data_IF_819137146589
#
_entry.id   IF_819137146589
#
_cell.length_a   1.000
_cell.length_b   1.000
_cell.length_c   1.000
_cell.angle_alpha   90.00
_cell.angle_beta   90.00
_cell.angle_gamma   90.00
#
_symmetry.space_group_name_H-M   'P 1'
#
loop_
_entity.id
_entity.type
_entity.pdbx_description
1 polymer ?
#
# COMPACT_ATOMS: atom_id res chain seq x y z
N UNK A 1 47.64 -31.80 -0.61
CA UNK A 1 47.24 -30.58 -1.14
C UNK A 1 47.54 -29.51 -0.72
N UNK A 2 48.12 -28.42 -1.63
CA UNK A 2 48.78 -27.26 -1.75
C UNK A 2 47.85 -26.14 -1.14
N UNK A 3 48.24 -25.79 0.09
CA UNK A 3 47.15 -24.73 1.09
C UNK A 3 48.40 -23.71 0.66
N UNK A 4 47.60 -22.45 0.07
CA UNK A 4 48.00 -20.68 0.63
C UNK A 4 47.90 -20.63 1.36
N UNK A 5 49.02 -20.16 2.65
CA UNK A 5 48.55 -19.08 3.35
C UNK A 5 48.87 -17.70 3.02
N UNK A 6 48.07 -16.84 3.36
CA UNK A 6 48.93 -15.38 2.77
C UNK A 6 47.21 -14.36 3.91
N UNK A 7 47.92 -13.23 4.19
CA UNK A 7 47.27 -12.55 4.93
C UNK A 7 46.37 -11.29 3.53
N UNK A 8 47.03 -11.03 2.74
CA UNK A 8 46.99 -10.88 1.58
C UNK A 8 46.90 -11.28 -0.03
N UNK A 9 45.67 -11.34 -0.42
CA UNK A 9 46.09 -11.51 -1.72
C UNK A 9 45.32 -10.37 -2.70
N UNK A 10 46.87 -10.01 -4.02
CA UNK A 10 46.25 -8.59 -4.50
C UNK A 10 47.19 -9.07 -6.01
N UNK A 11 46.27 -8.46 -7.22
CA UNK A 11 46.67 -8.37 -8.21
C UNK A 11 48.05 -7.75 -8.57
N UNK A 12 48.72 -7.64 -9.61
CA UNK A 12 49.69 -7.13 -9.95
C UNK A 12 49.78 -6.18 -11.29
N UNK A 13 48.28 -6.20 -11.52
CA UNK A 13 48.10 -4.95 -13.00
C UNK A 13 46.51 -4.41 -11.92
N UNK A 14 46.49 -4.33 -10.90
CA UNK A 14 45.45 -3.98 -10.21
C UNK A 14 44.18 -4.13 -10.63
N UNK A 15 43.45 -5.45 -11.49
CA UNK A 15 42.63 -6.13 -11.74
C UNK A 15 41.99 -6.80 -11.02
N UNK A 16 40.48 -7.53 -10.88
CA UNK A 16 40.10 -8.21 -9.81
C UNK A 16 40.77 -9.73 -9.71
N UNK A 17 40.81 -10.31 -8.95
CA UNK A 17 41.12 -11.63 -8.62
C UNK A 17 40.20 -12.90 -8.93
N UNK A 18 40.38 -13.44 -10.01
CA UNK A 18 39.67 -14.33 -10.45
C UNK A 18 39.54 -15.90 -9.80
N UNK A 19 38.60 -16.12 -9.12
CA UNK A 19 38.53 -17.55 -8.78
C UNK A 19 37.25 -18.03 -9.33
N UNK A 20 38.12 -19.89 -10.24
CA UNK A 20 37.92 -20.37 -11.12
C UNK A 20 37.12 -21.42 -10.79
N UNK A 21 36.58 -21.64 -8.96
CA UNK A 21 35.29 -22.65 -8.45
C UNK A 21 34.77 -21.29 -7.88
N UNK A 22 33.82 -22.04 -6.53
CA UNK A 22 33.44 -21.39 -5.51
C UNK A 22 34.19 -20.90 -4.67
N UNK A 23 33.84 -19.71 -4.02
CA UNK A 23 34.25 -19.01 -2.46
C UNK A 23 33.75 -19.90 -1.52
N UNK A 24 33.78 -20.34 -0.32
CA UNK A 24 33.25 -20.56 0.24
C UNK A 24 33.70 -19.35 1.90
N UNK A 25 32.57 -18.57 2.08
CA UNK A 25 32.60 -17.69 3.04
C UNK A 25 32.50 -18.10 4.56
N UNK A 26 33.56 -17.99 5.46
CA UNK A 26 33.12 -18.10 6.62
C UNK A 26 32.28 -18.19 7.44
N UNK A 27 31.57 -19.25 7.87
CA UNK A 27 29.97 -19.30 8.43
C UNK A 27 29.93 -18.77 9.92
N UNK A 28 28.86 -18.09 10.26
CA UNK A 28 28.93 -18.07 11.79
C UNK A 28 27.16 -18.20 11.97
N UNK A 29 26.82 -18.23 13.23
CA UNK A 29 25.37 -17.94 13.37
C UNK A 29 25.23 -16.64 13.78
N UNK A 30 23.93 -15.81 14.06
CA UNK A 30 23.84 -14.32 14.24
C UNK A 30 24.46 -13.98 15.42
N UNK A 31 24.56 -14.79 16.55
CA UNK A 31 25.65 -14.35 17.49
C UNK A 31 27.26 -14.19 17.77
N UNK A 32 27.58 -15.26 16.85
CA UNK A 32 29.18 -15.70 16.14
C UNK A 32 29.49 -14.39 15.63
N UNK A 33 28.50 -13.82 14.32
CA UNK A 33 28.73 -12.64 13.80
C UNK A 33 28.87 -11.73 14.70
N UNK A 34 28.02 -11.36 15.49
CA UNK A 34 27.73 -9.93 15.88
C UNK A 34 29.22 -9.55 17.11
N UNK A 35 29.74 -11.14 17.73
CA UNK A 35 30.91 -11.10 18.31
C UNK A 35 32.20 -10.70 17.59
N UNK A 36 32.26 -10.44 15.95
CA UNK A 36 33.44 -10.10 15.20
C UNK A 36 33.79 -8.77 15.13
N UNK A 37 34.91 -8.45 15.16
CA UNK A 37 35.62 -6.86 15.00
C UNK A 37 35.14 -6.70 13.13
N UNK A 38 34.46 -6.14 13.37
CA UNK A 38 34.20 -6.04 11.57
C UNK A 38 34.47 -4.30 11.02
N UNK A 39 35.08 -4.95 10.07
CA UNK A 39 35.32 -3.73 8.62
C UNK A 39 34.25 -3.83 7.98
N UNK A 40 33.94 -2.53 7.27
CA UNK A 40 33.13 -2.77 5.92
C UNK A 40 33.90 -2.77 4.89
N UNK A 41 32.79 -3.85 4.21
CA UNK A 41 33.29 -4.92 2.82
C UNK A 41 33.60 -6.33 4.03
N UNK A 42 33.37 -6.57 4.52
CA UNK A 42 33.49 -7.79 5.32
C UNK A 42 32.56 -9.02 4.92
N UNK A 43 32.33 -10.02 4.47
CA UNK A 43 31.77 -10.80 4.39
C UNK A 43 31.85 -12.29 4.85
N UNK A 44 30.27 -12.50 5.60
CA UNK A 44 29.87 -14.22 5.69
C UNK A 44 28.98 -14.66 5.34
N UNK A 45 28.76 -15.92 5.49
CA UNK A 45 27.81 -16.57 5.46
C UNK A 45 26.36 -17.13 7.06
N UNK A 46 25.81 -16.78 7.46
CA UNK A 46 25.03 -16.47 8.52
C UNK A 46 24.16 -17.85 8.47
N UNK A 47 24.48 -19.02 9.50
CA UNK A 47 23.79 -19.92 9.32
C UNK A 47 22.72 -19.98 10.08
N UNK A 48 22.03 -19.05 10.41
CA UNK A 48 20.66 -18.54 11.22
C UNK A 48 19.37 -18.14 10.45
N UNK A 49 20.09 -17.00 9.30
CA UNK A 49 19.39 -16.44 8.10
C UNK A 49 19.58 -17.45 7.12
N UNK A 50 20.85 -18.15 6.99
CA UNK A 50 20.97 -19.10 5.95
C UNK A 50 21.06 -18.43 4.59
N UNK A 51 21.84 -16.89 4.66
CA UNK A 51 21.61 -15.72 4.32
C UNK A 51 23.61 -15.15 3.93
N UNK A 52 23.98 -14.54 2.92
CA UNK A 52 25.08 -14.40 2.81
C UNK A 52 24.84 -12.69 3.48
N UNK A 53 25.78 -12.39 3.78
CA UNK A 53 25.80 -11.08 4.69
C UNK A 53 27.15 -10.31 4.28
N UNK A 54 27.27 -8.97 4.69
CA UNK A 54 27.65 -8.08 4.22
C UNK A 54 28.04 -7.24 5.49
N UNK A 55 29.08 -6.45 5.63
CA UNK A 55 29.43 -5.41 7.17
C UNK A 55 29.38 -3.93 5.99
N UNK A 56 28.57 -2.73 6.08
CA UNK A 56 28.31 -1.75 5.67
C UNK A 56 29.62 -0.69 6.54
N UNK A 57 29.85 -1.11 7.24
CA UNK A 57 30.38 0.03 8.56
C UNK A 57 29.47 0.49 9.75
N UNK A 58 29.02 0.12 9.81
CA UNK A 58 27.76 0.47 11.03
C UNK A 58 26.63 -0.98 10.66
N UNK A 59 26.32 -2.00 10.37
CA UNK A 59 25.77 -2.90 10.56
C UNK A 59 25.74 -3.94 9.14
N UNK A 60 25.73 -4.83 9.93
CA UNK A 60 25.21 -6.20 9.24
C UNK A 60 24.21 -6.40 8.31
N UNK A 61 24.29 -6.63 6.62
CA UNK A 61 22.61 -6.53 5.48
C UNK A 61 23.30 -7.43 5.10
N UNK A 62 22.13 -8.13 4.84
CA UNK A 62 22.03 -9.63 4.28
C UNK A 62 22.21 -9.14 2.49
N UNK A 63 22.39 -10.27 1.75
CA UNK A 63 22.79 -9.76 0.35
C UNK A 63 21.61 -10.66 0.08
N UNK A 64 21.06 -9.96 -0.81
CA UNK A 64 19.57 -10.93 -1.84
C UNK A 64 18.24 -9.81 -1.20
N UNK A 65 18.01 -9.37 -0.05
CA UNK A 65 17.32 -9.07 -0.03
C UNK A 65 16.73 -7.38 -0.88
N UNK A 66 17.45 -7.46 -2.02
CA UNK A 66 17.00 -5.89 -2.88
C UNK A 66 15.93 -6.22 -3.29
N UNK A 67 15.21 -5.25 -2.35
CA UNK A 67 13.79 -4.66 -2.83
C UNK A 67 13.91 -3.64 -4.12
N UNK A 68 13.07 -4.53 -4.46
CA UNK A 68 12.77 -3.93 -6.05
C UNK A 68 12.00 -2.81 -6.26
N UNK A 69 11.82 -1.93 -6.56
CA UNK A 69 10.95 -0.17 -6.81
C UNK A 69 10.03 -1.03 -7.48
N UNK A 70 8.69 -0.86 -7.54
CA UNK A 70 7.47 -1.32 -8.29
C UNK A 70 6.79 0.14 -8.61
N UNK A 71 6.31 0.30 -9.71
CA UNK A 71 5.31 1.06 -9.95
C UNK A 71 3.72 0.72 -9.58
N UNK A 72 2.63 1.65 -8.80
CA UNK A 72 1.31 0.90 -8.33
C UNK A 72 0.18 2.01 -8.83
N UNK A 73 -0.51 1.55 -8.99
CA UNK A 73 -1.95 1.98 -9.12
C UNK A 73 -3.01 1.13 -8.11
N UNK A 74 -3.52 1.78 -7.30
CA UNK A 74 -4.64 1.55 -6.51
C UNK A 74 -5.73 1.93 -6.15
N UNK A 75 -7.14 0.98 -6.70
CA UNK A 75 -8.39 1.89 -6.78
C UNK A 75 -9.30 0.86 -6.31
N UNK A 76 -10.22 1.88 -5.55
CA UNK A 76 -10.84 1.20 -4.66
C UNK A 76 -12.72 0.96 -5.06
N UNK A 77 -13.30 0.75 -4.72
CA UNK A 77 -14.71 0.50 -4.89
C UNK A 77 -15.39 1.73 -4.59
N UNK A 78 -16.64 1.70 -5.48
CA UNK A 78 -17.18 2.94 -5.35
C UNK A 78 -18.41 3.34 -4.34
N UNK A 79 -18.96 4.53 -3.98
CA UNK A 79 -20.20 4.40 -2.83
C UNK A 79 -21.43 4.24 -3.81
N UNK A 80 -22.46 3.50 -3.00
CA UNK A 80 -23.67 3.78 -3.95
C UNK A 80 -24.50 4.95 -3.61
N UNK A 81 -25.74 5.14 -4.35
CA UNK A 81 -26.27 6.42 -4.05
C UNK A 81 -27.53 6.12 -3.45
N UNK A 82 -28.05 6.78 -2.51
CA UNK A 82 -29.30 6.49 -1.45
C UNK A 82 -30.60 6.62 -2.35
N UNK A 83 -31.59 6.24 -1.60
CA UNK A 83 -32.33 5.47 -2.37
C UNK A 83 -34.26 6.35 -1.80
N UNK A 84 -35.30 6.52 -2.27
CA UNK A 84 -35.93 7.13 -1.76
C UNK A 84 -37.95 6.90 -2.65
N UNK A 85 -38.33 6.66 -1.97
CA UNK A 85 -39.95 5.95 -2.55
C UNK A 85 -40.59 6.87 -3.23
N UNK A 86 -40.22 8.61 -3.56
CA UNK A 86 -41.82 9.10 -3.70
C UNK A 86 -40.70 10.51 -4.86
N UNK A 87 -41.23 11.03 -5.48
CA UNK A 87 -41.09 11.91 -7.04
C UNK A 87 -40.62 13.41 -6.66
N UNK A 88 -40.68 13.91 -5.51
CA UNK A 88 -40.63 15.17 -4.64
C UNK A 88 -39.02 15.15 -4.32
N UNK A 89 -38.64 13.91 -3.92
CA UNK A 89 -37.23 13.93 -3.56
C UNK A 89 -36.09 13.95 -3.76
N UNK A 90 -35.06 14.02 -3.75
CA UNK A 90 -33.87 13.63 -4.29
C UNK A 90 -32.75 13.09 -3.77
N UNK A 91 -32.22 11.62 -3.87
CA UNK A 91 -30.70 10.92 -2.90
C UNK A 91 -29.51 11.37 -3.84
N UNK A 92 -28.97 11.36 -2.79
CA UNK A 92 -27.36 12.23 -3.17
C UNK A 92 -26.59 10.57 -4.20
N UNK A 93 -25.79 10.90 -4.73
CA UNK A 93 -25.10 9.72 -5.63
C UNK A 93 -24.24 9.70 -4.75
N UNK A 94 -23.65 8.49 -4.73
CA UNK A 94 -22.01 7.51 -4.22
C UNK A 94 -20.50 8.41 -4.65
N UNK A 95 -19.95 8.70 -3.95
CA UNK A 95 -18.46 8.89 -4.09
C UNK A 95 -18.15 8.26 -4.80
N UNK A 96 -16.98 8.42 -5.72
CA UNK A 96 -16.10 7.19 -6.50
C UNK A 96 -14.87 6.91 -5.40
N UNK A 97 -14.31 5.70 -5.50
CA UNK A 97 -13.62 5.08 -5.01
C UNK A 97 -12.23 5.78 -5.04
N UNK A 98 -11.38 5.72 -3.73
CA UNK A 98 -10.08 5.93 -3.88
C UNK A 98 -9.01 5.72 -4.79
N UNK A 99 -8.25 6.42 -4.95
CA UNK A 99 -7.29 5.76 -6.60
C UNK A 99 -5.78 7.08 -5.54
N UNK A 100 -5.10 5.80 -5.73
CA UNK A 100 -3.73 6.12 -5.46
C UNK A 100 -2.08 5.02 -6.36
N UNK A 101 -1.38 6.07 -6.62
CA UNK A 101 -0.74 6.01 -7.88
C UNK A 101 0.72 6.46 -7.71
N UNK A 102 1.80 5.81 -7.72
CA UNK A 102 2.90 6.06 -8.26
C UNK A 102 3.39 6.21 -9.42
N UNK A 103 2.57 5.90 -10.45
CA UNK A 103 2.76 5.84 -11.98
C UNK A 103 2.70 7.19 -12.58
N UNK A 104 4.27 6.68 -13.28
CA UNK A 104 5.02 7.88 -14.35
C UNK A 104 4.95 8.99 -13.62
N UNK A 105 3.72 10.66 -13.90
CA UNK A 105 3.91 11.68 -12.88
C UNK A 105 2.84 11.86 -12.87
N UNK A 106 1.69 10.64 -12.87
CA UNK A 106 0.54 10.60 -12.24
C UNK A 106 -0.06 11.15 -11.15
N UNK A 107 -1.17 12.32 -11.40
CA UNK A 107 -1.56 12.70 -9.67
C UNK A 107 -2.46 11.87 -9.23
N UNK A 108 -2.12 11.43 -7.47
CA UNK A 108 -2.72 10.79 -7.34
C UNK A 108 -4.19 11.39 -7.03
N UNK A 109 -4.81 10.62 -5.88
CA UNK A 109 -6.72 11.47 -5.80
C UNK A 109 -6.49 12.42 -5.11
N UNK A 110 -7.75 13.07 -4.93
CA UNK A 110 -7.73 14.47 -4.45
C UNK A 110 -7.14 15.46 -4.96
N UNK A 111 -6.38 15.45 -5.97
CA UNK A 111 -5.12 16.25 -6.81
C UNK A 111 -4.12 16.39 -5.87
N UNK A 112 -3.43 15.26 -5.30
CA UNK A 112 -2.15 15.24 -4.65
C UNK A 112 -1.44 15.09 -5.57
N UNK A 113 0.10 14.74 -5.26
CA UNK A 113 0.68 14.54 -6.06
C UNK A 113 1.33 13.18 -6.56
N UNK A 114 2.23 12.66 -7.32
CA UNK A 114 2.22 10.69 -7.71
C UNK A 114 2.98 10.66 -6.12
N UNK A 115 2.96 9.89 -5.66
CA UNK A 115 3.20 8.91 -4.71
C UNK A 115 4.76 8.37 -4.66
N UNK A 116 5.18 7.97 -3.92
CA UNK A 116 6.57 7.29 -3.91
C UNK A 116 6.33 6.07 -4.47
N UNK A 117 7.85 5.41 -5.15
CA UNK A 117 7.68 3.88 -5.30
C UNK A 117 7.56 2.92 -3.91
N UNK A 118 6.67 2.18 -4.51
CA UNK A 118 6.71 0.70 -3.40
C UNK A 118 8.42 0.26 -3.77
N UNK A 119 8.69 -0.91 -2.41
CA UNK A 119 9.63 -1.33 -2.65
C UNK A 119 8.98 -2.95 -1.98
N UNK A 120 9.23 -3.57 -2.93
CA UNK A 120 9.29 -4.98 -2.31
C UNK A 120 10.15 -5.89 -2.32
N UNK A 121 10.60 -6.75 -1.37
CA UNK A 121 11.61 -7.84 -1.30
C UNK A 121 10.82 -9.25 -2.26
N UNK A 122 11.97 -9.79 -2.68
CA UNK A 122 12.12 -11.21 -3.34
C UNK A 122 11.78 -12.06 -2.28
N UNK A 123 11.22 -12.96 -3.22
CA UNK A 123 10.18 -14.01 -2.08
C UNK A 123 9.78 -14.17 -0.77
N UNK A 124 8.82 -12.87 -0.80
CA UNK A 124 7.81 -12.30 0.17
C UNK A 124 6.79 -11.64 -0.40
N UNK A 125 5.72 -12.66 0.29
CA UNK A 125 4.54 -12.64 -0.23
C UNK A 125 3.57 -11.25 0.12
N UNK A 126 3.31 -10.27 -0.84
CA UNK A 126 2.48 -9.37 -0.86
C UNK A 126 0.73 -9.34 -0.61
N UNK A 127 -0.19 -8.61 0.33
CA UNK A 127 -1.63 -8.71 0.60
C UNK A 127 -1.39 -7.54 -0.57
N UNK A 128 -2.73 -8.53 -1.65
CA UNK A 128 -3.66 -7.85 -2.14
C UNK A 128 -5.31 -8.34 -2.06
N UNK A 129 -6.00 -6.67 -1.63
CA UNK A 129 -7.58 -6.75 -2.03
C UNK A 129 -7.82 -5.54 -2.50
N UNK A 130 -8.83 -6.29 -3.53
CA UNK A 130 -9.75 -5.93 -4.67
C UNK A 130 -11.07 -5.54 -3.90
N UNK A 131 -11.26 -4.54 -3.50
CA UNK A 131 -12.43 -3.66 -2.64
C UNK A 131 -13.83 -3.61 -4.20
N UNK A 132 -14.71 -4.17 -3.81
CA UNK A 132 -16.14 -4.14 -4.86
C UNK A 132 -16.76 -2.72 -4.34
N UNK A 133 -17.77 -2.67 -5.30
CA UNK A 133 -18.44 -1.42 -5.19
C UNK A 133 -19.22 -1.91 -4.18
N UNK A 134 -20.35 -0.70 -3.77
CA UNK A 134 -20.84 -1.18 -2.49
C UNK A 134 -22.57 -1.84 -3.33
N UNK A 135 -23.01 -2.20 -2.31
CA UNK A 135 -24.63 -2.66 -2.45
C UNK A 135 -25.12 -1.50 -3.02
N UNK A 136 -26.46 -1.63 -3.64
CA UNK A 136 -27.70 -0.56 -3.93
C UNK A 136 -28.52 -0.29 -2.56
N UNK A 137 -28.17 0.77 -2.53
CA UNK A 137 -29.33 0.86 -1.04
C UNK A 137 -31.06 0.48 -1.58
N UNK A 138 -31.38 -0.28 -0.14
CA UNK A 138 -32.93 -0.95 -0.30
C UNK A 138 -33.46 0.05 -1.03
N UNK A 139 -34.35 0.06 -1.82
CA UNK A 139 -35.33 0.56 -2.30
C UNK A 139 -36.99 -0.10 -1.80
N UNK A 140 -37.78 0.12 -1.07
CA UNK A 140 -38.77 -0.22 -0.10
C UNK A 140 -39.62 0.77 -0.70
N UNK A 141 -40.95 0.65 -1.15
CA UNK A 141 -42.13 1.62 -0.92
C UNK A 141 -42.38 2.99 0.22
N UNK A 142 -41.92 2.61 1.14
CA UNK A 142 -41.97 3.78 2.07
C UNK A 142 -40.90 3.80 2.88
N UNK A 143 -39.48 3.68 2.27
CA UNK A 143 -37.87 3.84 3.50
C UNK A 143 -37.17 4.80 2.25
N UNK A 144 -36.78 6.02 3.37
CA UNK A 144 -35.42 6.83 2.64
C UNK A 144 -34.33 6.02 3.08
N UNK A 145 -33.36 6.02 2.21
CA UNK A 145 -32.12 4.87 2.81
C UNK A 145 -31.17 6.01 1.99
N UNK A 146 -29.91 6.19 2.95
CA UNK A 146 -28.55 5.82 2.53
C UNK A 146 -27.74 4.85 1.42
N UNK A 147 -26.95 4.93 0.64
CA UNK A 147 -26.62 4.42 0.39
C UNK A 147 -25.57 4.00 0.89
N UNK A 148 -24.85 2.87 0.27
CA UNK A 148 -23.57 2.05 1.08
C UNK A 148 -21.86 2.80 0.69
N UNK A 149 -21.26 2.52 1.37
CA UNK A 149 -19.75 2.82 1.64
C UNK A 149 -19.10 1.47 0.23
N UNK A 150 -18.49 2.09 -0.60
CA UNK A 150 -17.26 1.00 -0.86
C UNK A 150 -16.34 0.36 -0.16
N UNK A 151 -16.13 -0.61 -0.83
CA UNK A 151 -14.82 -1.39 0.17
C UNK A 151 -13.65 -0.96 -0.47
N UNK A 152 -12.70 -0.54 0.80
CA UNK A 152 -10.81 -0.24 0.21
C UNK A 152 -10.32 -1.25 -0.49
N UNK A 153 -9.40 -0.52 -1.56
CA UNK A 153 -8.31 -1.91 -2.02
C UNK A 153 -7.20 -1.72 -1.57
N UNK A 154 -6.17 -2.68 -1.40
CA UNK A 154 -4.53 -2.42 -0.69
C UNK A 154 -3.78 -3.45 -1.44
N UNK A 155 -2.98 -3.08 -1.61
CA UNK A 155 -1.58 -3.37 -2.04
C UNK A 155 -0.58 -2.94 -1.07
N UNK A 156 0.10 -4.00 0.01
CA UNK A 156 0.76 -4.50 1.01
C UNK A 156 -0.18 -3.20 2.34
N UNK A 157 0.65 -1.88 3.18
CA UNK A 157 0.26 -0.99 3.27
C UNK A 157 -0.48 0.37 2.88
N UNK A 158 -0.54 -0.26 1.74
CA UNK A 158 -1.13 1.30 0.45
C UNK A 158 -2.55 0.81 0.57
N UNK A 159 -3.67 1.62 0.94
CA UNK A 159 -4.71 1.41 1.19
C UNK A 159 -5.18 2.40 0.08
N UNK A 160 -6.26 2.16 -0.44
CA UNK A 160 -7.44 2.86 -1.01
C UNK A 160 -8.44 2.90 -0.08
N UNK A 161 -8.98 4.16 -0.01
CA UNK A 161 -10.40 4.08 0.54
C UNK A 161 -11.54 3.94 -0.34
N UNK A 162 -12.33 3.31 0.17
CA UNK A 162 -13.92 3.14 -0.56
C UNK A 162 -14.45 4.47 -0.76
N UNK A 163 -15.48 4.87 -1.83
CA UNK A 163 -16.69 5.81 -1.95
C UNK A 163 -17.07 5.75 -0.85
N UNK A 164 -17.79 7.11 -0.78
CA UNK A 164 -18.72 7.46 0.27
C UNK A 164 -19.94 7.57 -0.45
N UNK A 165 -20.79 6.68 0.57
CA UNK A 165 -22.68 6.86 0.42
C UNK A 165 -23.42 8.27 -0.16
N UNK A 166 -24.23 7.93 -0.70
CA UNK A 166 -24.84 8.50 -1.30
C UNK A 166 -26.29 9.12 0.02
N UNK A 167 -26.32 9.89 0.52
CA UNK A 167 -27.12 10.94 1.27
C UNK A 167 -28.92 10.48 0.69
N UNK A 168 -29.60 10.13 1.59
CA UNK A 168 -30.88 10.12 1.78
C UNK A 168 -31.30 11.72 2.67
N UNK A 169 -32.53 11.59 2.04
CA UNK A 169 -33.32 12.74 2.51
C UNK A 169 -33.65 12.70 4.14
N UNK A 170 -32.98 13.57 5.27
CA UNK A 170 -33.87 13.44 6.41
C UNK A 170 -34.48 13.89 6.98
N UNK A 171 -35.30 13.57 7.40
CA UNK A 171 -36.27 14.55 7.89
C UNK A 171 -35.95 14.92 9.63
N UNK A 172 -35.73 15.81 10.18
CA UNK A 172 -35.26 16.68 10.77
C UNK A 172 -34.40 16.12 11.82
N UNK A 173 -33.79 15.64 11.54
CA UNK A 173 -32.45 14.81 12.51
C UNK A 173 -31.40 14.82 11.66
N UNK A 174 -30.35 15.66 12.51
CA UNK A 174 -29.16 15.93 11.70
C UNK A 174 -28.25 15.02 12.03
N UNK A 175 -28.56 14.63 13.15
CA UNK A 175 -27.30 13.69 13.32
C UNK A 175 -26.44 12.47 13.02
N UNK A 176 -27.34 11.70 11.71
CA UNK A 176 -26.57 10.78 11.45
C UNK A 176 -26.05 10.72 10.01
N UNK A 177 -25.65 12.77 9.53
CA UNK A 177 -25.43 12.64 8.44
C UNK A 177 -23.68 11.95 7.68
N UNK A 178 -23.00 11.94 8.84
CA UNK A 178 -21.77 12.36 8.24
C UNK A 178 -20.90 10.89 8.39
N UNK A 179 -20.80 9.76 8.98
CA UNK A 179 -19.56 9.26 8.99
C UNK A 179 -19.66 8.19 7.44
N UNK A 180 -20.97 7.73 7.25
CA UNK A 180 -20.97 6.93 5.86
C UNK A 180 -20.58 7.57 4.31
N UNK A 181 -20.77 8.97 4.51
CA UNK A 181 -20.31 9.68 3.05
C UNK A 181 -19.41 10.19 2.91
N UNK A 182 -18.24 9.85 4.28
CA UNK A 182 -17.01 10.32 3.55
C UNK A 182 -16.05 8.93 2.98
N UNK A 183 -15.28 8.90 1.95
CA UNK A 183 -14.83 8.47 1.31
C UNK A 183 -13.43 8.72 0.24
N UNK A 184 -12.77 8.06 -0.43
CA UNK A 184 -11.27 8.29 -1.32
C UNK A 184 -12.30 9.51 -2.37
N UNK A 185 -13.66 9.58 -2.82
CA UNK A 185 -14.42 10.66 -2.62
C UNK A 185 -15.87 10.11 -2.04
N UNK A 186 -16.30 12.04 -1.92
CA UNK A 186 -17.33 12.31 -0.75
C UNK A 186 -18.63 11.71 -1.34
N UNK A 187 -19.60 11.02 -0.99
CA UNK A 187 -21.31 10.67 -1.60
C UNK A 187 -21.86 11.97 -1.38
N UNK A 188 -22.86 12.75 -2.46
CA UNK A 188 -23.45 13.20 -2.41
C UNK A 188 -24.78 13.09 -1.58
N UNK A 189 -25.57 15.04 -1.29
CA UNK A 189 -26.34 14.92 -0.49
C UNK A 189 -27.49 14.79 -1.28
N UNK A 190 -28.68 14.34 -0.16
CA UNK A 190 -29.95 14.11 -0.96
C UNK A 190 -30.95 15.59 -0.43
N UNK A 191 -31.60 15.93 -1.21
CA UNK A 191 -32.29 17.38 -1.10
C UNK A 191 -34.03 17.16 -1.05
N UNK A 192 -34.36 17.67 -0.53
CA UNK A 192 -36.07 17.81 0.10
C UNK A 192 -36.81 19.19 -0.44
N UNK A 193 -37.49 19.02 -1.33
CA UNK A 193 -38.15 20.70 -1.98
C UNK A 193 -37.51 21.67 -2.16
N UNK A 194 -36.32 21.83 -3.08
CA UNK A 194 -35.09 22.24 -3.23
C UNK A 194 -34.06 23.08 -1.88
N UNK A 195 -33.98 22.18 -0.46
CA UNK A 195 -33.08 22.08 0.13
C UNK A 195 -32.19 21.26 -0.33
N UNK A 196 -30.81 21.58 -0.43
CA UNK A 196 -29.77 21.07 -0.46
C UNK A 196 -29.04 20.26 0.83
N UNK A 197 -29.17 19.21 1.12
CA UNK A 197 -28.31 18.65 1.70
C UNK A 197 -27.14 18.82 2.11
N UNK A 198 -26.46 18.60 3.07
CA UNK A 198 -24.67 18.95 2.87
C UNK A 198 -23.92 17.50 2.43
N UNK A 199 -23.04 17.80 1.01
CA UNK A 199 -22.48 16.21 0.43
C UNK A 199 -21.19 15.96 1.55
N UNK A 200 -20.42 14.34 1.06
CA UNK A 200 -19.69 14.21 1.92
C UNK A 200 -18.12 14.57 1.51
N UNK A 201 -17.47 14.30 2.79
CA UNK A 201 -16.16 14.77 2.94
C UNK A 201 -15.58 13.74 1.52
N UNK A 202 -14.35 14.02 0.96
CA UNK A 202 -13.33 13.00 0.36
C UNK A 202 -12.26 12.94 2.03
N UNK A 203 -11.51 11.50 1.64
CA UNK A 203 -10.64 11.42 2.93
C UNK A 203 -9.52 11.55 2.15
#
# INVERSE_FOLDING_TARGET
>A
MSELKTNKISTNDGNNVAIDNSLNLKSYDTAGRNALTSVAGDMIYNTSTTKVEYYDGSSWVETGDAKVPVQFVVVAGGGSGGSVPYNHYSSGGGGAGGYRSSYASENTGGGKSTELLAYVATGTAYTVTVGGGASAASATSTGYFAGNKGNFSQFSSIIAEGGGAGGRIALPDVATRGADRSGGSGGGGGSYNGSNGPPGNPL
#
